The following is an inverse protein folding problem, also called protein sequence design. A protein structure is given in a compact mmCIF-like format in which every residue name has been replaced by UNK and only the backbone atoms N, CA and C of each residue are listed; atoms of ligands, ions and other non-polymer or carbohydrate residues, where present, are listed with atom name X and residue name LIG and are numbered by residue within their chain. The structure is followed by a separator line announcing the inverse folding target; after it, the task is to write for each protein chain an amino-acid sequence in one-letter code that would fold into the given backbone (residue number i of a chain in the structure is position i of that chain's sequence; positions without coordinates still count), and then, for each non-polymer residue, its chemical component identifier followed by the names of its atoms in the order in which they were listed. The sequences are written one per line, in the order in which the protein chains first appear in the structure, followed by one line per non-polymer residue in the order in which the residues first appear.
data_IF_270015304114
#
_entry.id   IF_270015304114
#
_cell.length_a   1.000
_cell.length_b   1.000
_cell.length_c   1.000
_cell.angle_alpha   90.00
_cell.angle_beta   90.00
_cell.angle_gamma   90.00
#
_symmetry.space_group_name_H-M   'P 1'
#
loop_
_entity.id
_entity.type
_entity.pdbx_description
1 polymer ?
#
# COMPACT_ATOMS: atom_id res chain seq x y z
N UNK A 1 6.49 17.48 21.50
CA UNK A 1 7.64 16.65 21.06
C UNK A 1 8.13 17.03 19.67
N UNK A 2 9.66 17.10 19.43
CA UNK A 2 9.67 17.76 18.10
C UNK A 2 11.05 16.41 17.87
N UNK A 3 11.01 15.88 16.74
CA UNK A 3 12.13 15.08 16.51
C UNK A 3 12.54 14.51 14.85
N UNK A 4 13.41 14.54 14.91
CA UNK A 4 14.12 14.10 13.52
C UNK A 4 14.30 12.85 13.29
N UNK A 5 13.93 12.40 12.60
CA UNK A 5 14.16 10.42 11.79
C UNK A 5 14.88 10.64 10.41
N UNK A 6 15.51 9.70 10.32
CA UNK A 6 15.85 9.28 8.97
C UNK A 6 15.36 8.33 8.66
N UNK A 7 14.46 7.96 7.82
CA UNK A 7 14.19 6.72 7.13
C UNK A 7 13.98 6.38 5.62
N UNK A 8 14.92 5.44 5.38
CA UNK A 8 14.86 5.29 4.01
C UNK A 8 15.69 6.53 3.15
N UNK A 9 16.83 7.16 3.37
CA UNK A 9 17.43 8.76 3.10
C UNK A 9 16.66 9.52 3.26
N UNK A 10 15.63 9.80 3.67
CA UNK A 10 14.60 11.32 4.03
C UNK A 10 14.40 11.49 5.11
N UNK A 11 15.10 12.71 5.67
CA UNK A 11 15.04 13.11 6.87
C UNK A 11 13.59 14.05 7.16
N UNK A 12 12.96 13.35 8.24
CA UNK A 12 11.34 14.03 8.73
C UNK A 12 11.89 14.61 9.83
N UNK A 13 10.69 15.65 9.75
CA UNK A 13 10.42 16.38 10.87
C UNK A 13 9.09 15.88 11.72
N UNK A 14 8.97 15.42 12.71
CA UNK A 14 8.08 14.92 13.50
C UNK A 14 7.45 15.66 14.61
N UNK A 15 6.45 16.31 14.70
CA UNK A 15 6.01 16.94 15.80
C UNK A 15 4.84 15.98 16.04
N UNK A 16 4.35 15.68 17.41
CA UNK A 16 3.61 15.20 18.64
C UNK A 16 3.39 16.33 19.41
N UNK A 17 2.07 15.72 19.88
CA UNK A 17 1.39 16.18 21.16
C UNK A 17 1.47 17.95 21.28
N UNK A 18 1.72 18.52 20.30
CA UNK A 18 1.83 20.20 20.02
C UNK A 18 0.07 20.25 19.76
N UNK A 19 -0.25 21.52 20.19
CA UNK A 19 -2.12 21.66 20.02
C UNK A 19 -2.01 23.51 19.55
N UNK A 20 -0.44 24.00 19.60
CA UNK A 20 -0.59 25.48 19.59
C UNK A 20 0.01 25.70 17.68
N UNK A 21 -0.73 26.15 16.75
CA UNK A 21 -0.47 26.77 15.60
C UNK A 21 0.69 27.39 15.71
N UNK A 22 1.62 28.47 16.27
CA UNK A 22 2.23 29.46 16.31
C UNK A 22 3.65 28.68 16.47
N UNK A 23 3.53 27.75 17.59
CA UNK A 23 4.58 26.85 18.26
C UNK A 23 5.22 25.88 17.34
N UNK A 24 4.04 25.43 16.81
CA UNK A 24 4.28 24.31 15.15
C UNK A 24 4.94 24.93 13.77
N UNK A 25 4.28 25.93 13.94
CA UNK A 25 5.01 26.85 12.18
C UNK A 25 6.31 27.45 12.53
N UNK A 26 6.97 27.64 13.98
CA UNK A 26 8.23 28.09 14.22
C UNK A 26 9.23 27.02 14.75
N UNK A 27 8.63 25.94 15.14
CA UNK A 27 9.38 24.59 14.91
C UNK A 27 9.43 24.04 13.44
N UNK A 28 8.62 24.42 12.63
CA UNK A 28 8.68 23.84 11.14
C UNK A 28 9.76 24.76 10.91
N UNK A 29 9.55 26.47 10.54
CA UNK A 29 10.40 27.56 10.64
C UNK A 29 11.77 27.25 10.52
N UNK A 30 12.43 26.65 11.75
CA UNK A 30 13.93 26.67 12.75
C UNK A 30 14.35 25.02 12.11
N UNK A 31 13.32 24.06 11.41
CA UNK A 31 14.33 22.66 11.28
C UNK A 31 13.64 22.45 9.44
N UNK A 32 13.27 23.77 8.71
CA UNK A 32 12.71 23.17 7.40
C UNK A 32 14.08 22.83 6.56
N UNK A 33 15.08 23.80 6.52
CA UNK A 33 15.96 23.12 5.61
C UNK A 33 16.80 22.24 5.99
N UNK A 34 16.64 21.52 6.91
CA UNK A 34 17.18 20.21 7.74
C UNK A 34 16.32 18.95 7.28
N UNK A 35 14.66 18.99 6.79
CA UNK A 35 14.14 18.14 6.79
C UNK A 35 13.49 18.14 5.10
N UNK A 36 13.36 16.81 4.79
CA UNK A 36 12.88 16.08 3.49
C UNK A 36 11.06 16.31 3.49
N UNK A 37 10.85 16.36 4.58
CA UNK A 37 9.33 16.25 4.93
C UNK A 37 9.13 16.18 6.55
N UNK A 38 7.49 17.39 6.39
CA UNK A 38 7.36 17.31 7.83
C UNK A 38 6.11 16.21 8.11
N UNK A 39 5.49 15.93 9.31
CA UNK A 39 4.79 15.40 9.82
C UNK A 39 3.95 15.66 10.94
N UNK A 40 2.59 16.11 10.91
CA UNK A 40 2.51 16.42 12.82
C UNK A 40 1.00 15.40 12.68
N UNK A 41 1.62 14.72 13.59
CA UNK A 41 0.40 13.48 14.20
C UNK A 41 -0.37 13.85 14.86
N UNK A 42 -1.52 13.26 14.74
CA UNK A 42 -2.58 13.09 15.70
C UNK A 42 -3.22 14.79 15.52
N UNK A 43 -3.54 15.28 14.48
CA UNK A 43 -3.91 16.85 14.52
C UNK A 43 -5.25 17.11 15.09
N UNK A 44 -5.41 18.23 15.42
CA UNK A 44 -6.71 18.64 15.53
C UNK A 44 -7.46 18.92 14.74
N UNK A 45 -8.68 19.34 14.46
CA UNK A 45 -9.27 19.92 13.24
C UNK A 45 -9.11 21.14 13.14
N UNK A 46 -8.72 22.15 13.70
CA UNK A 46 -8.01 23.27 13.87
C UNK A 46 -6.74 23.81 13.03
N UNK A 47 -6.05 22.72 13.37
CA UNK A 47 -5.06 22.38 12.75
C UNK A 47 -4.98 21.77 11.27
N UNK A 48 -5.30 21.05 11.45
CA UNK A 48 -6.54 20.52 9.75
C UNK A 48 -6.79 21.41 8.93
N UNK A 49 -7.35 22.32 9.33
CA UNK A 49 -8.13 23.18 8.80
C UNK A 49 -7.02 24.44 8.14
N UNK A 50 -5.98 24.75 9.39
CA UNK A 50 -4.61 25.71 9.50
C UNK A 50 -4.27 25.08 8.20
N UNK A 51 -3.69 23.94 8.45
CA UNK A 51 -2.32 23.70 7.86
C UNK A 51 -2.62 23.13 5.97
N UNK A 52 -3.80 22.53 5.88
CA UNK A 52 -4.28 21.82 4.66
C UNK A 52 -4.81 23.55 3.65
N UNK A 53 -4.63 24.33 4.34
CA UNK A 53 -4.64 25.63 3.42
C UNK A 53 -3.17 26.21 3.02
N UNK A 54 -2.68 25.82 3.67
CA UNK A 54 -0.51 25.98 3.34
C UNK A 54 -0.14 24.66 2.74
N UNK A 55 -1.26 24.28 1.94
CA UNK A 55 -0.99 23.16 1.04
C UNK A 55 -0.64 21.65 1.96
N UNK A 56 -0.69 21.18 3.07
CA UNK A 56 -0.40 19.86 3.85
C UNK A 56 -1.47 18.98 3.39
N UNK A 57 -0.82 17.73 3.19
CA UNK A 57 -2.07 16.86 2.84
C UNK A 57 -2.31 16.11 4.04
N UNK A 58 -3.60 16.12 4.41
CA UNK A 58 -4.26 15.18 6.11
C UNK A 58 -4.27 13.82 4.96
N UNK A 59 -3.94 12.68 5.88
CA UNK A 59 -3.92 11.42 5.10
C UNK A 59 -4.51 10.78 6.65
N UNK A 60 -4.55 9.39 6.55
CA UNK A 60 -4.45 8.14 7.30
C UNK A 60 -2.65 7.78 7.77
N UNK A 61 -2.70 7.72 8.69
CA UNK A 61 -1.12 7.01 8.61
C UNK A 61 -0.32 6.13 8.35
N UNK A 62 -1.43 4.76 8.16
CA UNK A 62 -1.63 3.41 7.91
C UNK A 62 -2.76 3.59 7.08
N UNK A 63 -2.70 2.64 6.07
CA UNK A 63 -3.79 1.88 5.16
C UNK A 63 -4.10 0.32 5.56
N UNK A 64 -4.79 -0.34 4.72
CA UNK A 64 -4.95 -1.55 4.52
C UNK A 64 -5.59 -2.08 3.32
N UNK A 65 -5.53 -3.01 2.71
CA UNK A 65 -6.10 -3.52 1.67
C UNK A 65 -7.40 -4.45 2.16
N UNK A 66 -8.74 -4.57 1.55
CA UNK A 66 -9.80 -5.11 1.90
C UNK A 66 -10.40 -5.64 0.92
N UNK A 67 -11.24 -6.63 0.99
CA UNK A 67 -11.68 -7.46 -0.51
C UNK A 67 -13.15 -8.64 0.63
N UNK A 68 -14.00 -8.29 0.14
CA UNK A 68 -15.15 -9.36 0.40
C UNK A 68 -14.83 -10.42 -0.39
N UNK A 69 -15.16 -11.48 0.17
CA UNK A 69 -14.54 -12.72 -0.72
C UNK A 69 -15.64 -13.17 -1.40
N UNK A 70 -14.86 -13.67 -2.47
CA UNK A 70 -16.25 -14.12 -3.87
C UNK A 70 -16.96 -14.93 -3.78
N UNK A 71 -18.11 -15.55 -4.10
CA UNK A 71 -18.61 -16.79 -4.03
C UNK A 71 -18.44 -17.99 -5.36
N UNK A 72 -17.94 -17.16 -6.30
CA UNK A 72 -16.82 -18.34 -6.91
C UNK A 72 -15.38 -17.75 -7.47
N UNK A 73 -15.10 -18.24 -8.27
CA UNK A 73 -14.09 -18.03 -8.92
C UNK A 73 -14.12 -17.28 -10.76
N UNK A 74 -15.31 -17.73 -10.98
CA UNK A 74 -15.59 -16.75 -12.29
C UNK A 74 -16.27 -15.49 -11.89
N UNK A 75 -16.76 -15.26 -10.31
CA UNK A 75 -17.12 -13.98 -10.25
C UNK A 75 -16.14 -13.23 -9.93
N UNK A 76 -14.96 -14.06 -8.97
CA UNK A 76 -14.21 -13.23 -8.69
C UNK A 76 -12.90 -12.63 -9.90
N UNK A 77 -13.35 -13.46 -10.63
CA UNK A 77 -11.97 -12.98 -12.45
C UNK A 77 -13.04 -12.08 -12.81
N UNK A 78 -14.31 -12.27 -13.16
CA UNK A 78 -14.96 -11.01 -14.16
C UNK A 78 -14.62 -9.53 -13.28
N UNK A 79 -14.44 -9.61 -12.14
CA UNK A 79 -14.28 -8.55 -10.82
C UNK A 79 -13.15 -7.35 -11.61
N UNK A 80 -12.01 -8.52 -12.03
CA UNK A 80 -10.64 -7.77 -12.19
C UNK A 80 -10.64 -6.94 -13.77
N UNK A 81 -9.69 -6.34 -13.70
CA UNK A 81 -9.41 -5.80 -14.95
C UNK A 81 -9.04 -7.03 -16.29
N UNK A 82 -9.50 -6.38 -17.42
CA UNK A 82 -9.22 -7.25 -18.32
C UNK A 82 -7.63 -7.94 -18.64
N UNK A 83 -7.03 -7.17 -18.48
CA UNK A 83 -5.34 -7.63 -18.66
C UNK A 83 -5.05 -8.76 -17.04
N UNK A 84 -5.28 -7.82 -16.15
CA UNK A 84 -4.96 -9.26 -15.22
C UNK A 84 -5.45 -10.33 -15.35
N UNK A 85 -7.04 -10.38 -15.83
CA UNK A 85 -7.39 -11.59 -15.77
C UNK A 85 -6.99 -12.64 -17.15
N UNK A 86 -6.02 -12.39 -18.25
CA UNK A 86 -5.23 -12.71 -19.11
C UNK A 86 -4.14 -13.03 -18.47
N UNK A 87 -3.88 -12.52 -17.68
CA UNK A 87 -2.28 -12.88 -16.90
C UNK A 87 -2.52 -13.90 -15.83
N UNK A 88 -3.72 -13.90 -15.05
CA UNK A 88 -3.88 -15.06 -14.03
C UNK A 88 -4.52 -16.24 -14.58
N UNK A 89 -4.87 -16.04 -16.22
CA UNK A 89 -5.53 -17.36 -17.02
C UNK A 89 -3.86 -17.87 -17.68
N UNK A 90 -3.04 -17.41 -17.93
CA UNK A 90 -1.72 -17.54 -18.25
C UNK A 90 -1.27 -18.01 -17.40
N UNK A 91 -0.95 -17.55 -16.22
CA UNK A 91 0.01 -18.30 -15.28
C UNK A 91 -0.60 -19.70 -14.73
N UNK A 92 -1.48 -20.22 -14.10
CA UNK A 92 -2.43 -20.91 -14.13
C UNK A 92 -1.89 -21.62 -15.14
N UNK A 93 -2.25 -21.64 -16.38
CA UNK A 93 -1.69 -22.39 -17.55
C UNK A 93 -0.28 -23.10 -17.41
N UNK A 94 0.61 -21.80 -17.50
CA UNK A 94 2.14 -22.18 -17.39
C UNK A 94 2.41 -22.94 -16.04
N UNK A 95 2.21 -22.55 -15.12
CA UNK A 95 2.04 -23.65 -13.78
C UNK A 95 1.78 -24.69 -13.71
N UNK A 96 0.69 -25.00 -14.50
CA UNK A 96 0.47 -26.33 -15.04
C UNK A 96 1.30 -27.21 -15.93
N UNK A 97 1.70 -26.69 -16.53
CA UNK A 97 2.70 -27.25 -17.46
C UNK A 97 3.87 -27.34 -17.32
N UNK A 98 4.35 -26.28 -15.85
CA UNK A 98 5.89 -26.69 -14.96
C UNK A 98 5.26 -27.63 -13.98
N UNK A 99 4.45 -28.05 -13.98
CA UNK A 99 4.54 -28.89 -13.03
C UNK A 99 4.13 -28.78 -11.45
N UNK A 100 3.63 -27.77 -11.19
CA UNK A 100 3.22 -26.74 -10.16
C UNK A 100 2.56 -27.47 -9.95
N UNK A 101 2.27 -27.72 -8.30
CA UNK A 101 0.82 -27.79 -7.81
C UNK A 101 0.86 -27.38 -6.54
N UNK A 102 -0.89 -27.19 -6.08
CA UNK A 102 -1.21 -26.62 -4.61
C UNK A 102 -1.37 -27.23 -3.80
N UNK A 103 -0.66 -26.70 -2.73
CA UNK A 103 -1.11 -27.43 -1.38
C UNK A 103 -1.91 -26.51 -0.64
N UNK A 104 -3.10 -26.69 -0.15
CA UNK A 104 -3.58 -26.41 0.88
C UNK A 104 -3.76 -26.84 2.17
N UNK A 105 -3.35 -25.58 3.28
CA UNK A 105 -3.27 -26.16 5.05
C UNK A 105 -3.97 -25.44 5.50
N UNK A 106 -5.77 -26.07 5.61
CA UNK A 106 -6.47 -25.45 6.70
C UNK A 106 -5.90 -24.80 7.79
N UNK A 107 -5.25 -25.51 8.44
CA UNK A 107 -4.17 -25.39 9.81
C UNK A 107 -2.83 -25.96 9.26
N UNK A 108 -2.23 -24.89 9.18
CA UNK A 108 -0.70 -24.64 8.48
C UNK A 108 0.02 -26.01 9.62
N UNK A 109 1.01 -26.93 9.03
CA UNK A 109 1.35 -27.91 9.35
C UNK A 109 3.45 -26.95 9.50
N UNK A 110 4.03 -27.84 10.58
CA UNK A 110 5.42 -27.31 10.94
C UNK A 110 6.26 -27.42 9.61
N UNK A 111 5.91 -28.35 9.01
CA UNK A 111 7.12 -29.04 7.80
C UNK A 111 6.64 -28.23 6.56
N UNK A 112 5.54 -27.44 6.27
CA UNK A 112 4.94 -26.84 5.37
C UNK A 112 5.38 -25.42 5.93
N UNK A 113 5.09 -24.71 7.13
CA UNK A 113 6.04 -23.61 7.47
C UNK A 113 7.67 -23.37 7.15
N UNK A 114 8.68 -24.77 8.08
CA UNK A 114 9.61 -24.81 7.90
C UNK A 114 10.42 -24.71 5.90
N UNK A 115 9.47 -25.35 5.30
CA UNK A 115 9.86 -25.11 3.83
C UNK A 115 9.61 -23.96 3.33
N UNK A 116 8.49 -23.22 3.55
CA UNK A 116 8.11 -21.69 3.53
C UNK A 116 9.02 -20.92 3.66
N UNK A 117 9.82 -21.22 5.26
CA UNK A 117 10.33 -20.40 5.99
C UNK A 117 11.71 -20.18 5.17
N UNK A 118 12.31 -21.45 4.72
CA UNK A 118 13.73 -21.59 3.69
C UNK A 118 13.26 -20.54 2.59
N UNK A 119 11.91 -20.27 2.14
CA UNK A 119 12.27 -19.41 0.80
C UNK A 119 12.07 -17.99 1.27
N UNK A 120 11.62 -17.89 2.45
CA UNK A 120 11.17 -16.34 2.94
C UNK A 120 12.62 -15.69 3.38
N UNK A 121 13.32 -16.75 3.85
CA UNK A 121 14.55 -16.05 4.60
C UNK A 121 15.62 -16.07 3.32
N UNK A 122 15.98 -16.79 2.46
CA UNK A 122 16.37 -16.79 1.44
C UNK A 122 15.89 -15.49 0.36
N UNK A 123 15.01 -14.50 0.57
CA UNK A 123 14.56 -13.99 -0.55
C UNK A 123 14.54 -12.55 0.38
N UNK A 124 14.34 -12.71 1.70
CA UNK A 124 14.64 -11.39 2.44
C UNK A 124 15.97 -11.13 2.77
N UNK A 125 17.15 -12.55 2.85
CA UNK A 125 18.47 -12.54 2.98
C UNK A 125 18.82 -11.28 1.62
N UNK A 126 18.75 -11.39 0.51
CA UNK A 126 19.07 -11.01 -0.69
C UNK A 126 18.66 -9.27 -1.23
N UNK A 127 17.85 -8.84 0.00
CA UNK A 127 17.88 -7.73 -0.08
C UNK A 127 18.56 -6.80 1.03
N UNK A 128 18.83 -5.09 0.42
CA UNK A 128 20.01 -4.90 0.99
C UNK A 128 19.25 -4.16 2.12
N UNK A 129 17.82 -4.15 2.44
CA UNK A 129 17.15 -3.51 3.68
C UNK A 129 16.14 -4.88 4.47
N UNK A 130 16.52 -6.22 4.52
CA UNK A 130 15.99 -7.37 4.40
C UNK A 130 15.86 -7.84 6.00
N UNK A 131 14.91 -7.50 6.64
CA UNK A 131 14.48 -7.72 8.01
C UNK A 131 13.45 -9.26 7.69
N UNK A 132 14.33 -10.41 8.66
CA UNK A 132 13.24 -11.68 8.90
C UNK A 132 12.20 -10.97 9.88
N UNK A 133 10.84 -11.08 9.64
CA UNK A 133 9.85 -10.71 10.63
C UNK A 133 9.20 -11.78 11.19
N UNK A 134 9.60 -13.00 11.02
CA UNK A 134 8.91 -14.57 11.35
C UNK A 134 10.28 -15.09 11.62
N UNK A 135 9.45 -16.39 12.59
CA UNK A 135 10.42 -17.56 12.46
C UNK A 135 9.45 -18.49 13.37
N UNK A 136 10.36 -19.80 13.94
CA UNK A 136 9.53 -20.81 14.61
C UNK A 136 9.03 -20.65 15.83
N UNK A 137 9.32 -19.43 16.41
CA UNK A 137 8.68 -18.94 17.73
C UNK A 137 7.67 -18.39 17.38
N UNK A 138 7.31 -17.47 16.82
CA UNK A 138 5.87 -17.28 15.64
C UNK A 138 4.85 -18.28 15.06
N UNK A 139 5.49 -18.98 14.75
CA UNK A 139 4.86 -19.86 14.47
C UNK A 139 4.16 -21.23 15.82
N UNK A 140 4.90 -21.32 16.52
CA UNK A 140 4.46 -21.87 17.85
C UNK A 140 3.59 -21.23 18.55
N UNK A 141 3.42 -19.75 18.57
CA UNK A 141 2.71 -18.68 19.06
C UNK A 141 1.69 -18.66 18.44
N UNK A 142 1.49 -19.08 17.34
CA UNK A 142 -0.32 -18.52 16.63
C UNK A 142 -0.52 -19.48 15.74
N UNK A 143 0.37 -20.83 15.38
CA UNK A 143 0.24 -22.15 14.71
C UNK A 143 -1.79 -22.31 14.29
N UNK A 144 -2.23 -22.19 15.57
CA UNK A 144 -3.65 -22.74 15.43
C UNK A 144 -4.67 -21.20 14.60
N UNK A 145 -4.08 -20.11 14.64
CA UNK A 145 -4.92 -18.85 13.86
C UNK A 145 -4.38 -19.51 12.30
N UNK A 146 -3.62 -19.96 12.50
CA UNK A 146 -2.63 -20.09 10.53
C UNK A 146 -2.97 -21.11 9.85
N UNK A 147 -3.28 -20.74 8.73
CA UNK A 147 -3.73 -21.60 7.23
C UNK A 147 -2.71 -21.26 6.50
N UNK A 148 -2.45 -22.64 5.27
CA UNK A 148 -1.50 -22.40 4.60
C UNK A 148 -1.78 -22.21 2.98
N UNK A 149 -1.27 -21.72 2.00
CA UNK A 149 -1.31 -22.28 1.00
C UNK A 149 0.29 -22.00 0.03
N UNK A 150 0.26 -23.44 -0.63
CA UNK A 150 2.05 -23.71 -1.22
C UNK A 150 1.88 -23.71 -2.16
N UNK A 151 2.87 -23.66 -3.14
CA UNK A 151 3.13 -23.43 -4.32
C UNK A 151 4.10 -24.81 -4.08
N UNK A 152 4.19 -26.41 -4.99
CA UNK A 152 4.54 -27.35 -4.71
C UNK A 152 5.08 -28.02 -6.40
N UNK A 153 6.66 -27.73 -5.89
CA UNK A 153 7.08 -28.21 -7.54
C UNK A 153 8.28 -29.53 -6.91
N UNK A 154 8.28 -30.73 -7.47
CA UNK A 154 9.24 -31.72 -7.34
C UNK A 154 9.13 -32.08 -5.91
N UNK A 155 7.87 -32.17 -5.36
CA UNK A 155 7.50 -32.35 -3.67
C UNK A 155 8.41 -30.91 -2.91
N UNK A 156 8.56 -30.13 -2.55
CA UNK A 156 9.14 -29.14 -2.58
C UNK A 156 8.91 -28.00 -2.48
N UNK A 157 8.67 -26.94 -1.37
CA UNK A 157 7.59 -25.71 -1.85
C UNK A 157 8.58 -24.34 -2.37
N UNK A 158 8.24 -24.13 -3.17
CA UNK A 158 8.50 -22.88 -4.00
C UNK A 158 7.89 -21.63 -3.98
N UNK A 159 7.16 -21.61 -2.66
CA UNK A 159 6.61 -20.37 -2.57
C UNK A 159 5.37 -21.05 -1.73
N UNK A 160 4.49 -19.65 -0.79
CA UNK A 160 3.30 -19.96 -0.15
C UNK A 160 3.35 -18.20 0.38
N UNK A 161 2.30 -18.36 0.50
CA UNK A 161 1.36 -17.59 1.59
C UNK A 161 0.62 -17.95 2.74
N UNK A 162 1.18 -17.32 3.74
CA UNK A 162 0.69 -17.39 5.24
C UNK A 162 -0.35 -16.69 5.32
N UNK A 163 -1.68 -17.41 5.58
CA UNK A 163 -2.95 -16.52 6.28
C UNK A 163 -2.90 -16.73 7.32
N UNK A 164 -3.88 -15.82 7.98
CA UNK A 164 -3.90 -15.50 9.15
C UNK A 164 -5.46 -15.30 9.83
N UNK A 165 -6.19 -16.54 10.77
CA UNK A 165 -7.54 -16.32 10.91
C UNK A 165 -7.77 -15.59 11.89
N UNK A 166 -8.63 -14.04 11.86
CA UNK A 166 -9.54 -13.63 12.68
C UNK A 166 -10.65 -13.36 12.91
N UNK A 167 -11.24 -13.55 14.35
CA UNK A 167 -12.61 -13.10 13.87
C UNK A 167 -13.05 -11.82 14.87
N UNK A 168 -13.71 -11.17 14.33
CA UNK A 168 -14.81 -9.96 14.51
C UNK A 168 -15.53 -10.09 15.32
N UNK A 169 -15.72 -9.09 16.41
CA UNK A 169 -16.98 -9.15 17.41
C UNK A 169 -18.28 -8.87 16.70
N UNK A 170 -18.33 -8.88 15.26
CA UNK A 170 -19.82 -8.73 14.47
C UNK A 170 -20.15 -10.64 14.07
N UNK A 171 -19.30 -11.44 14.88
CA UNK A 171 -20.05 -12.45 13.89
C UNK A 171 -19.00 -13.48 12.75
N UNK A 172 -19.00 -11.94 12.10
CA UNK A 172 -18.14 -11.95 10.40
C UNK A 172 -16.86 -12.80 11.25
N UNK A 173 -16.65 -13.54 9.69
CA UNK A 173 -14.95 -14.42 10.22
C UNK A 173 -14.07 -13.19 8.48
N UNK A 174 -13.03 -12.81 9.24
CA UNK A 174 -11.87 -12.11 8.76
C UNK A 174 -10.65 -13.36 8.47
N UNK A 175 -10.29 -12.97 7.07
CA UNK A 175 -8.67 -14.10 7.12
C UNK A 175 -7.35 -12.59 6.57
N UNK A 176 -6.37 -13.03 7.22
CA UNK A 176 -5.48 -12.15 6.79
C UNK A 176 -4.05 -12.80 5.88
N UNK A 177 -3.55 -11.46 4.74
CA UNK A 177 -2.88 -12.24 4.55
C UNK A 177 -1.03 -12.17 5.40
N UNK A 178 -0.80 -12.79 6.33
CA UNK A 178 0.32 -12.73 7.54
C UNK A 178 1.57 -12.07 6.47
N UNK A 179 1.97 -13.68 5.55
CA UNK A 179 3.31 -13.17 4.93
C UNK A 179 3.07 -14.53 3.42
N UNK A 180 4.02 -13.68 2.48
CA UNK A 180 4.14 -14.05 1.74
C UNK A 180 5.61 -14.08 0.97
N UNK A 181 5.84 -15.26 0.24
CA UNK A 181 7.31 -15.40 -0.25
C UNK A 181 7.11 -16.43 -1.61
N UNK A 182 8.04 -16.00 -2.15
CA UNK A 182 8.39 -17.12 -3.58
C UNK A 182 9.58 -16.82 -4.02
N UNK A 183 10.18 -18.25 -4.54
CA UNK A 183 11.16 -18.56 -5.44
C UNK A 183 11.10 -17.16 -6.62
N UNK A 184 12.56 -16.13 -6.71
CA UNK A 184 12.24 -15.81 -8.17
C UNK A 184 12.72 -16.36 -9.10
N UNK A 185 13.18 -17.25 -9.39
CA UNK A 185 13.07 -18.10 -10.72
C UNK A 185 11.66 -18.29 -11.04
N UNK A 186 10.76 -18.45 -10.50
CA UNK A 186 9.34 -18.84 -10.67
C UNK A 186 8.35 -17.42 -10.84
N UNK A 187 9.01 -16.25 -10.66
CA UNK A 187 8.02 -15.18 -10.78
C UNK A 187 7.61 -15.06 -12.36
N UNK A 188 8.67 -15.18 -13.53
CA UNK A 188 8.33 -15.85 -14.79
C UNK A 188 7.36 -16.50 -15.27
N UNK A 189 7.25 -17.73 -14.58
CA UNK A 189 6.40 -18.80 -14.33
C UNK A 189 4.60 -18.50 -13.81
N UNK A 190 4.54 -17.00 -13.40
CA UNK A 190 3.26 -16.67 -13.03
C UNK A 190 2.80 -17.54 -11.53
N UNK A 191 3.94 -18.12 -10.73
CA UNK A 191 3.36 -18.49 -9.16
C UNK A 191 3.00 -17.42 -8.29
N UNK A 192 3.20 -16.52 -8.00
CA UNK A 192 2.70 -15.06 -7.74
C UNK A 192 1.29 -14.63 -8.00
N UNK A 193 0.95 -15.14 -9.30
CA UNK A 193 -0.50 -14.84 -9.51
C UNK A 193 -1.43 -16.31 -9.64
N UNK A 194 -0.65 -17.43 -9.15
CA UNK A 194 -1.51 -18.90 -8.68
C UNK A 194 -1.74 -18.43 -7.45
N UNK A 195 -0.91 -18.22 -6.40
CA UNK A 195 -0.72 -18.04 -5.76
C UNK A 195 -2.18 -17.10 -4.70
N UNK A 196 -2.00 -16.28 -5.30
CA UNK A 196 -2.81 -14.88 -4.82
C UNK A 196 -4.41 -15.50 -5.30
N UNK A 197 -4.34 -15.85 -6.69
CA UNK A 197 -5.54 -16.20 -7.19
C UNK A 197 -6.35 -17.40 -5.79
N UNK A 198 -5.37 -18.63 -5.86
CA UNK A 198 -5.45 -19.66 -4.66
C UNK A 198 -5.91 -19.19 -3.48
N UNK A 199 -5.65 -17.90 -2.94
CA UNK A 199 -5.42 -17.67 -1.67
C UNK A 199 -6.78 -16.91 -1.36
N UNK A 200 -7.27 -16.77 -2.60
CA UNK A 200 -8.96 -15.92 -2.36
C UNK A 200 -9.96 -16.95 -2.54
N UNK A 201 -9.25 -17.83 -3.09
CA UNK A 201 -10.57 -18.91 -3.33
C UNK A 201 -10.77 -19.88 -2.04
N UNK A 202 -9.30 -20.14 -1.49
CA UNK A 202 -9.20 -20.94 -0.22
C UNK A 202 -9.97 -19.89 1.04
N UNK A 203 -9.84 -18.92 1.05
CA UNK A 203 -10.42 -17.97 2.12
C UNK A 203 -12.33 -18.53 1.98
N UNK A 204 -12.54 -18.85 0.65
CA UNK A 204 -14.03 -18.80 0.62
C UNK A 204 -14.37 -20.67 1.04
N UNK A 205 -13.13 -21.51 0.43
CA UNK A 205 -13.54 -23.22 1.41
C UNK A 205 -13.34 -22.61 2.69
N UNK A 206 -12.72 -21.67 3.34
CA UNK A 206 -13.01 -21.93 4.97
C UNK A 206 -14.12 -21.05 5.21
N UNK A 207 -14.90 -20.80 4.48
CA UNK A 207 -16.11 -19.87 5.16
C UNK A 207 -15.76 -18.45 5.35
N UNK A 208 -14.90 -17.62 5.16
CA UNK A 208 -14.56 -16.53 5.66
C UNK A 208 -15.49 -15.42 4.97
N UNK A 209 -15.91 -14.75 5.02
CA UNK A 209 -16.47 -13.32 4.64
C UNK A 209 -15.59 -12.24 4.16
N UNK A 210 -14.48 -11.90 5.12
CA UNK A 210 -13.65 -10.92 4.42
C UNK A 210 -12.22 -11.65 4.03
N UNK A 211 -11.39 -10.59 3.48
CA UNK A 211 -10.19 -10.68 3.20
C UNK A 211 -9.27 -8.98 3.23
N UNK A 212 -8.40 -9.55 3.85
CA UNK A 212 -7.19 -8.13 3.99
C UNK A 212 -5.74 -8.56 3.96
N UNK A 213 -5.42 -7.76 3.62
CA UNK A 213 -3.79 -7.74 2.89
C UNK A 213 -2.58 -6.73 3.31
N UNK A 214 -2.61 -7.33 4.55
CA UNK A 214 -1.45 -6.66 5.43
C UNK A 214 -1.74 -5.03 5.71
N UNK A 215 -0.90 -4.23 6.16
CA UNK A 215 -0.65 -2.88 6.45
C UNK A 215 0.27 -2.66 6.19
N UNK A 216 0.32 -1.40 5.22
CA UNK A 216 1.21 -0.38 4.82
C UNK A 216 0.79 0.93 5.41
N UNK A 217 2.18 1.77 5.62
CA UNK A 217 2.31 3.05 5.64
C UNK A 217 1.73 3.94 4.33
N UNK A 218 1.18 5.31 4.79
CA UNK A 218 0.54 5.66 3.65
C UNK A 218 1.08 7.07 3.03
N UNK A 219 1.93 6.34 2.51
CA UNK A 219 3.35 7.01 1.70
C UNK A 219 4.15 6.44 0.75
N UNK A 220 3.66 5.89 -0.69
CA UNK A 220 4.28 5.03 -1.65
C UNK A 220 5.13 5.91 -2.10
N UNK A 221 6.58 5.41 -2.78
CA UNK A 221 7.81 6.32 -3.78
C UNK A 221 8.63 7.06 -2.56
N UNK A 222 8.25 6.44 -0.91
CA UNK A 222 9.18 6.66 0.13
C UNK A 222 10.25 5.26 0.30
N UNK A 223 9.05 5.07 1.60
CA UNK A 223 9.80 3.41 1.88
C UNK A 223 9.04 2.33 1.42
N UNK A 224 7.66 2.38 0.33
CA UNK A 224 7.43 1.39 -0.39
C UNK A 224 7.49 1.62 -1.57
N UNK A 225 7.50 1.09 -3.15
CA UNK A 225 6.99 1.41 -3.86
C UNK A 225 5.76 1.43 -4.53
N UNK A 226 5.69 1.87 -5.19
CA UNK A 226 4.10 2.57 -5.74
C UNK A 226 3.72 1.10 -6.48
N UNK A 227 4.59 0.41 -6.79
CA UNK A 227 3.99 -0.57 -7.21
C UNK A 227 3.36 -1.93 -6.51
N UNK A 228 3.73 -1.47 -5.64
CA UNK A 228 2.82 -2.51 -4.38
C UNK A 228 1.51 -2.09 -4.09
N UNK A 229 1.18 -0.94 -4.25
CA UNK A 229 -0.25 -0.05 -4.69
C UNK A 229 -0.87 -1.03 -5.59
N UNK A 230 -0.49 -0.59 -6.74
CA UNK A 230 -0.79 -1.30 -7.93
C UNK A 230 -0.68 -3.23 -7.96
N UNK A 231 0.16 -3.92 -7.42
CA UNK A 231 -0.02 -4.81 -7.46
C UNK A 231 -1.29 -5.39 -6.39
N UNK A 232 -1.30 -4.67 -5.25
CA UNK A 232 -2.56 -5.30 -4.25
C UNK A 232 -3.72 -5.03 -4.64
N UNK A 233 -3.83 -3.75 -5.67
CA UNK A 233 -5.38 -3.39 -6.24
C UNK A 233 -5.55 -4.18 -7.54
N UNK A 234 -4.68 -4.95 -8.16
CA UNK A 234 -4.73 -5.67 -9.34
C UNK A 234 -5.78 -6.78 -9.12
N UNK A 235 -5.64 -7.34 -7.46
CA UNK A 235 -6.36 -8.47 -7.12
C UNK A 235 -7.44 -8.03 -6.43
N UNK A 236 -8.14 -6.79 -6.92
CA UNK A 236 -9.49 -6.75 -6.11
C UNK A 236 -9.34 -5.96 -4.91
N UNK A 237 -8.35 -6.15 -4.39
CA UNK A 237 -8.14 -5.34 -3.00
C UNK A 237 -8.23 -4.02 -3.13
N UNK A 238 -9.32 -3.24 -2.19
CA UNK A 238 -9.72 -1.83 -2.23
C UNK A 238 -8.81 -1.08 -1.05
N UNK A 239 -8.38 -0.27 -1.10
CA UNK A 239 -7.54 0.55 -0.23
C UNK A 239 -8.35 1.01 0.38
N UNK A 240 -7.69 0.96 2.06
CA UNK A 240 -8.92 1.56 3.46
C UNK A 240 -7.76 1.71 4.30
N UNK A 241 -8.40 2.77 4.82
CA UNK A 241 -7.59 3.79 6.05
C UNK A 241 -8.02 2.93 7.54
N UNK A 242 -6.68 2.88 8.35
CA UNK A 242 -6.50 2.17 9.46
C UNK A 242 -6.63 2.68 10.71
N UNK A 243 -7.79 3.49 10.58
CA UNK A 243 -7.68 5.46 11.85
C UNK A 243 -7.29 4.84 13.43
N UNK A 244 -7.16 3.62 13.73
CA UNK A 244 -6.16 3.04 14.76
C UNK A 244 -5.02 3.56 15.04
N UNK A 245 -4.29 3.84 13.97
CA UNK A 245 -3.09 4.17 13.63
C UNK A 245 -2.85 5.42 13.66
N UNK A 246 -3.83 6.55 13.85
CA UNK A 246 -4.49 7.73 13.78
C UNK A 246 -3.97 8.65 12.31
N UNK A 247 -4.47 9.75 12.22
CA UNK A 247 -4.10 10.65 10.99
C UNK A 247 -2.49 11.92 11.02
N UNK A 248 -2.32 12.20 10.11
CA UNK A 248 -1.12 12.87 9.95
C UNK A 248 -0.97 13.93 8.80
N UNK A 249 -0.69 15.14 8.99
CA UNK A 249 -0.60 16.12 8.40
C UNK A 249 0.89 16.46 7.62
N UNK A 250 0.65 16.01 6.66
CA UNK A 250 2.30 16.02 5.65
C UNK A 250 2.32 16.77 4.58
N UNK A 251 3.62 17.67 4.17
CA UNK A 251 3.98 18.33 3.65
C UNK A 251 5.61 17.43 3.01
N UNK A 252 5.79 17.92 1.92
CA UNK A 252 6.92 17.49 0.92
C UNK A 252 8.11 18.36 0.96
N UNK A 253 9.04 18.65 1.74
CA UNK A 253 9.76 19.99 1.89
C UNK A 253 10.77 19.89 0.47
N UNK A 254 11.00 18.18 0.29
CA UNK A 254 12.26 18.00 -0.66
C UNK A 254 11.86 17.03 -1.30
N UNK A 255 11.86 17.24 -2.82
CA UNK A 255 11.20 16.11 -3.73
C UNK A 255 12.59 14.74 -4.14
N UNK A 256 13.79 15.34 -4.05
CA UNK A 256 14.86 14.39 -4.26
C UNK A 256 15.37 13.19 -4.04
N UNK A 257 14.98 12.97 -2.68
CA UNK A 257 15.19 11.91 -2.16
C UNK A 257 13.98 10.27 -1.96
N UNK A 258 12.67 11.34 -2.67
CA UNK A 258 11.83 10.32 -3.37
C UNK A 258 11.97 9.68 -4.55
N UNK A 259 11.27 8.13 -4.66
CA UNK A 259 10.98 8.04 -6.16
C UNK A 259 10.41 9.18 -7.14
N UNK A 260 10.16 8.52 -8.42
CA UNK A 260 9.29 9.28 -9.89
C UNK A 260 8.29 9.13 -9.61
N UNK A 261 7.78 8.59 -8.68
CA UNK A 261 6.44 8.62 -8.73
C UNK A 261 5.92 8.09 -7.38
N UNK A 262 5.28 9.17 -6.36
CA UNK A 262 4.68 9.66 -4.75
C UNK A 262 3.25 9.30 -4.89
N UNK A 263 2.94 8.19 -4.29
CA UNK A 263 1.00 8.30 -4.42
C UNK A 263 1.14 7.97 -2.40
N UNK A 264 -0.25 8.32 -2.16
CA UNK A 264 -0.79 8.08 -1.06
C UNK A 264 -2.42 8.23 -1.15
N UNK A 265 -3.12 8.01 -0.12
CA UNK A 265 -4.78 8.65 0.43
C UNK A 265 -4.89 9.77 1.23
N UNK A 266 -5.64 10.83 0.61
CA UNK A 266 -5.84 11.38 1.58
C UNK A 266 -7.87 11.04 2.35
N UNK A 267 -7.97 11.92 3.75
CA UNK A 267 -8.74 11.63 3.91
C UNK A 267 -10.03 12.41 3.51
N UNK A 268 -11.34 11.86 3.38
CA UNK A 268 -12.40 12.49 2.61
C UNK A 268 -13.53 11.36 3.39
N UNK A 269 -14.89 12.43 3.01
CA UNK A 269 -15.97 12.04 4.32
C UNK A 269 -16.29 10.89 3.71
N UNK A 270 -16.07 10.25 2.53
CA UNK A 270 -17.00 9.06 2.09
C UNK A 270 -16.17 8.02 1.78
N UNK A 271 -14.91 8.71 1.06
CA UNK A 271 -13.96 7.34 0.72
C UNK A 271 -12.63 8.30 0.31
N UNK A 272 -11.58 7.33 -0.31
CA UNK A 272 -10.47 8.18 0.29
C UNK A 272 -9.88 9.02 -0.78
N UNK A 273 -9.22 9.98 -1.04
CA UNK A 273 -8.94 10.35 -2.04
C UNK A 273 -6.84 9.85 -3.03
N UNK A 274 -6.90 9.79 -3.68
CA UNK A 274 -5.83 9.34 -3.91
C UNK A 274 -5.07 10.35 -4.97
N UNK A 275 -3.63 10.70 -3.86
CA UNK A 275 -2.84 12.24 -4.55
C UNK A 275 -1.50 10.87 -5.79
N UNK A 276 -1.62 11.66 -6.77
CA UNK A 276 -0.13 11.04 -7.53
C UNK A 276 0.49 12.40 -7.93
N UNK A 277 1.84 12.32 -6.94
CA UNK A 277 2.63 13.28 -7.17
C UNK A 277 3.98 12.82 -8.20
N UNK A 278 3.97 13.26 -9.54
CA UNK A 278 5.24 12.77 -10.49
C UNK A 278 6.03 14.10 -10.72
N UNK A 279 7.49 13.67 -10.79
CA UNK A 279 8.61 14.11 -10.69
C UNK A 279 8.88 14.01 -12.06
N UNK A 280 8.46 13.42 -12.92
CA UNK A 280 8.82 12.91 -14.39
C UNK A 280 7.71 13.81 -15.32
N UNK A 281 7.62 13.21 -16.46
CA UNK A 281 6.41 14.32 -17.14
C UNK A 281 5.26 13.27 -17.06
N UNK A 282 4.01 13.63 -17.43
CA UNK A 282 3.20 13.66 -17.54
C UNK A 282 2.88 12.30 -18.36
N UNK A 283 2.46 11.03 -18.09
CA UNK A 283 2.08 9.85 -18.76
C UNK A 283 0.45 9.60 -18.11
N UNK A 284 -0.06 9.82 -19.57
CA UNK A 284 -1.68 9.10 -19.07
C UNK A 284 -1.44 7.57 -19.22
N UNK A 285 -1.11 7.35 -19.38
CA UNK A 285 -1.11 5.66 -19.55
C UNK A 285 -0.87 4.67 -17.92
N UNK A 286 0.45 6.01 -17.43
CA UNK A 286 1.05 6.04 -16.34
C UNK A 286 0.18 5.65 -15.21
N UNK A 287 -0.26 7.17 -15.38
CA UNK A 287 -1.22 8.04 -14.34
C UNK A 287 -2.78 6.80 -14.75
N UNK A 288 -3.27 6.11 -15.49
CA UNK A 288 -4.64 5.31 -15.63
C UNK A 288 -4.75 4.38 -14.81
N UNK A 289 -2.93 3.99 -14.02
CA UNK A 289 -3.09 2.41 -13.51
C UNK A 289 -3.48 2.85 -12.27
N UNK A 290 -3.00 4.11 -11.78
CA UNK A 290 -3.73 4.83 -10.49
C UNK A 290 -5.62 4.93 -10.00
N UNK A 291 -5.88 5.38 -11.26
CA UNK A 291 -7.39 5.12 -11.49
C UNK A 291 -7.84 3.96 -10.70
N UNK A 292 -8.84 4.19 -9.57
CA UNK A 292 -9.75 3.34 -9.27
C UNK A 292 -10.88 3.58 -8.59
N UNK A 293 -11.87 2.90 -8.73
CA UNK A 293 -13.28 2.91 -8.32
C UNK A 293 -13.38 2.80 -6.66
N UNK A 294 -12.64 2.80 -5.91
CA UNK A 294 -12.54 2.50 -4.67
C UNK A 294 -11.54 3.73 -4.06
N UNK A 295 -11.64 5.09 -5.02
CA UNK A 295 -11.11 6.28 -4.58
C UNK A 295 -11.77 7.47 -5.24
N UNK A 296 -12.62 8.25 -4.52
CA UNK A 296 -13.23 8.92 -4.54
C UNK A 296 -13.29 9.70 -6.24
N UNK A 297 -11.92 10.66 -5.88
CA UNK A 297 -11.16 10.96 -7.02
C UNK A 297 -9.40 10.73 -6.95
N UNK A 298 -8.76 10.88 -8.08
CA UNK A 298 -7.23 10.92 -8.06
C UNK A 298 -6.53 12.43 -8.19
N UNK A 299 -6.27 12.71 -7.66
CA UNK A 299 -5.51 14.21 -7.66
C UNK A 299 -4.07 13.93 -8.15
N UNK A 300 -3.92 14.32 -9.17
CA UNK A 300 -2.31 13.96 -10.23
C UNK A 300 -1.73 15.51 -9.92
N UNK A 301 -0.50 15.51 -9.45
CA UNK A 301 0.31 16.74 -9.18
C UNK A 301 2.09 16.71 -10.27
N UNK A 302 2.43 17.11 -10.76
CA UNK A 302 3.61 17.74 -10.58
C UNK A 302 4.89 18.37 -10.11
N UNK A 303 6.25 18.16 -9.44
CA UNK A 303 7.05 18.56 -9.08
C UNK A 303 7.51 19.50 -10.30
N UNK A 304 7.72 20.92 -9.66
CA UNK A 304 8.19 21.65 -10.66
C UNK A 304 9.13 22.47 -9.70
N UNK A 305 10.13 22.96 -9.51
CA UNK A 305 11.07 23.66 -8.90
C UNK A 305 11.08 23.23 -7.64
N UNK A 306 10.98 21.83 -6.96
CA UNK A 306 10.93 21.41 -5.94
C UNK A 306 9.66 21.50 -5.05
N UNK A 307 9.01 21.85 -5.80
CA UNK A 307 7.22 22.23 -5.66
C UNK A 307 6.02 21.63 -6.38
N UNK A 308 5.09 21.24 -5.66
CA UNK A 308 4.20 20.77 -6.85
C UNK A 308 3.09 21.96 -7.22
N UNK A 309 2.28 21.11 -8.69
CA UNK A 309 1.60 21.72 -9.60
C UNK A 309 0.54 20.88 -9.80
N UNK A 310 -0.72 21.27 -9.39
CA UNK A 310 -1.66 20.16 -9.82
C UNK A 310 -1.80 19.82 -10.83
N UNK A 311 -2.17 19.01 -11.68
CA UNK A 311 -2.45 18.97 -13.13
C UNK A 311 -4.26 18.86 -12.93
N UNK A 312 -4.51 19.65 -13.52
CA UNK A 312 -6.16 20.57 -13.88
C UNK A 312 -7.26 19.06 -14.82
N UNK A 313 -6.33 18.93 -16.24
CA UNK A 313 -6.94 17.98 -17.10
C UNK A 313 -5.75 16.77 -17.16
N UNK A 314 -6.50 15.65 -17.26
CA UNK A 314 -6.00 14.77 -17.87
C UNK A 314 -6.86 13.63 -18.62
N UNK A 315 -6.46 13.84 -19.84
CA UNK A 315 -7.08 12.93 -20.93
C UNK A 315 -6.83 11.65 -21.10
N UNK A 316 -7.70 10.16 -20.41
CA UNK A 316 -7.23 9.28 -19.95
C UNK A 316 -7.63 8.18 -21.35
N UNK A 317 -6.55 7.70 -22.26
CA UNK A 317 -7.12 7.16 -23.29
C UNK A 317 -8.17 5.76 -23.51
N UNK A 318 -8.95 5.83 -22.36
CA UNK A 318 -10.18 4.92 -22.00
C UNK A 318 -10.91 5.30 -21.06
N UNK A 319 -11.51 6.67 -21.78
CA UNK A 319 -12.97 7.14 -21.46
C UNK A 319 -13.16 7.59 -19.73
N UNK A 320 -12.31 7.89 -18.93
CA UNK A 320 -12.26 8.55 -17.43
C UNK A 320 -11.93 9.74 -17.56
N UNK A 321 -12.27 10.77 -18.17
CA UNK A 321 -12.12 12.38 -18.05
C UNK A 321 -11.95 12.67 -16.39
N UNK A 322 -11.14 13.18 -15.61
CA UNK A 322 -10.61 13.51 -14.63
C UNK A 322 -10.83 14.81 -14.54
N UNK A 323 -12.58 15.23 -14.59
CA UNK A 323 -12.83 16.70 -14.15
C UNK A 323 -12.50 17.36 -12.75
N UNK A 324 -12.20 18.65 -12.39
CA UNK A 324 -12.49 19.30 -11.59
C UNK A 324 -12.45 20.95 -11.70
N UNK A 325 -13.18 21.59 -12.36
CA UNK A 325 -13.57 22.90 -12.51
C UNK A 325 -13.06 23.15 -10.63
N UNK A 326 -12.01 23.78 -10.16
CA UNK A 326 -12.04 25.07 -9.22
C UNK A 326 -10.88 25.85 -9.53
N UNK A 327 -10.22 26.76 -9.65
CA UNK A 327 -8.98 27.26 -9.73
C UNK A 327 -8.70 27.90 -8.56
N UNK A 328 -7.13 27.13 -7.84
CA UNK A 328 -6.91 27.85 -6.92
C UNK A 328 -5.55 28.63 -7.26
N UNK A 329 -5.55 29.53 -7.31
CA UNK A 329 -4.56 30.62 -7.19
C UNK A 329 -3.50 30.38 -6.03
N UNK A 330 -2.27 29.30 -6.05
CA UNK A 330 -1.38 29.47 -5.54
C UNK A 330 -0.29 30.85 -5.60
N UNK A 331 -0.35 31.73 -5.06
CA UNK A 331 0.74 32.30 -5.05
C UNK A 331 1.69 32.25 -4.16
N UNK A 332 2.77 31.56 -4.22
CA UNK A 332 4.30 31.84 -3.84
C UNK A 332 4.22 32.90 -2.91
N UNK A 333 4.22 32.80 -1.67
CA UNK A 333 4.62 33.75 -0.71
C UNK A 333 6.18 33.33 -0.31
N UNK A 334 7.01 34.12 0.13
CA UNK A 334 7.85 33.89 1.19
C UNK A 334 7.63 33.87 2.69
N UNK A 335 7.74 32.78 3.57
CA UNK A 335 7.74 33.24 4.56
C UNK A 335 8.53 34.97 5.23
N UNK A 336 7.15 36.13 5.84
CA UNK A 336 7.38 37.12 5.92
C UNK A 336 8.84 36.85 7.07
N UNK A 337 9.50 37.62 7.16
CA UNK A 337 11.02 37.79 8.09
C UNK A 337 10.40 38.36 9.20
N UNK A 338 9.89 37.80 10.47
CA UNK A 338 9.91 38.36 11.65
C UNK A 338 11.42 39.14 11.97
N UNK A 339 11.37 40.10 12.18
CA UNK A 339 12.69 40.65 12.72
C UNK A 339 11.76 40.81 13.94
#
# INVERSE_FOLDING_TARGET
MIEFETEAEVRKLNIREEFDIQKIELAIAQNIDRADMVNIFSPTQGLVEHFTRHGYFYRPNKVTYKMDVPFSESEYISKLKKNKRKTIKKAVKRCRECGISILKEPQLSEVSYRGWLDVYTENINGKKRGIIRTGLERYYRSKDMMAGIFAVKDNHIIGGIILRRKHLRSGLRKISFSFASSRKEYFKKGVNELLNLKAVLFARELGYDHLERGMDSNLYGHYLSPGLYLFKKSFGFRITPKNRFGEVLTTITNYAPFQDIIFFVSHNKEKPEGNLILKNDIDSTRIAEFVSKYLERLNVYKVEDNTIRKVDEIIIPRGVMIWQREKPQYQKHPLQEYS
#
